data_IF_882600725339
#
_entry.id   IF_882600725339
#
_cell.length_a   1.000
_cell.length_b   1.000
_cell.length_c   1.000
_cell.angle_alpha   90.00
_cell.angle_beta   90.00
_cell.angle_gamma   90.00
#
_symmetry.space_group_name_H-M   'P 1'
#
loop_
_entity.id
_entity.type
_entity.pdbx_description
1 polymer ?
#
# COMPACT_ATOMS: atom_id res chain seq x y z
N UNK A 1 12.57 -11.83 6.15
CA UNK A 1 11.00 -11.71 6.20
C UNK A 1 10.79 -10.85 4.58
N UNK A 2 9.61 -11.73 4.20
CA UNK A 2 9.39 -11.27 2.80
C UNK A 2 8.23 -10.82 2.71
N UNK A 3 8.35 -9.41 2.40
CA UNK A 3 7.19 -8.74 2.76
C UNK A 3 5.89 -9.03 1.98
N UNK A 4 4.49 -8.59 2.72
CA UNK A 4 3.32 -9.86 2.16
C UNK A 4 3.00 -9.07 0.72
N UNK A 5 3.26 -9.94 -0.45
CA UNK A 5 3.31 -9.88 -1.88
C UNK A 5 1.63 -9.17 -1.68
N UNK A 6 0.72 -8.70 -0.98
CA UNK A 6 -0.61 -8.12 -1.33
C UNK A 6 -0.12 -6.83 -0.57
N UNK A 7 -1.25 -6.49 -0.94
CA UNK A 7 -1.56 -4.97 0.09
C UNK A 7 -3.12 -4.96 -0.06
N UNK A 8 -3.89 -4.67 1.12
CA UNK A 8 -5.45 -4.33 1.36
C UNK A 8 -5.87 -2.87 1.11
N UNK A 9 -6.45 -2.31 0.40
CA UNK A 9 -6.90 -0.94 0.86
C UNK A 9 -7.43 -0.75 1.81
N UNK A 10 -7.87 0.34 3.33
CA UNK A 10 -8.11 0.21 4.14
C UNK A 10 -9.96 0.85 3.78
N UNK A 11 -10.00 1.84 2.44
CA UNK A 11 -11.19 2.32 2.41
C UNK A 11 -11.98 1.63 1.76
N UNK A 12 -11.63 0.81 0.64
CA UNK A 12 -12.29 -0.33 -0.17
C UNK A 12 -12.32 -1.55 -0.30
N UNK A 13 -11.46 -1.72 0.49
CA UNK A 13 -11.30 -3.31 0.98
C UNK A 13 -10.65 -3.93 0.03
N UNK A 14 -9.85 -3.24 -1.06
CA UNK A 14 -9.63 -3.83 -2.23
C UNK A 14 -8.08 -4.61 -1.56
N UNK A 15 -8.01 -5.90 -2.38
CA UNK A 15 -7.10 -6.99 -2.09
C UNK A 15 -6.53 -7.30 -3.40
N UNK A 16 -5.01 -6.23 -3.53
CA UNK A 16 -4.04 -6.70 -4.90
C UNK A 16 -2.79 -6.82 -4.35
N UNK A 17 -1.72 -7.13 -5.83
CA UNK A 17 -0.56 -7.71 -5.90
C UNK A 17 -0.06 -5.59 -4.92
N UNK A 18 1.09 -5.69 -4.27
CA UNK A 18 1.97 -4.50 -4.05
C UNK A 18 2.44 -3.29 -4.97
N UNK A 19 2.90 -4.34 -6.30
CA UNK A 19 3.12 -4.29 -7.20
C UNK A 19 2.23 -3.37 -8.08
N UNK A 20 0.85 -3.81 -7.94
CA UNK A 20 -0.16 -2.90 -8.78
C UNK A 20 -0.79 -1.64 -8.24
N UNK A 21 0.06 -1.35 -7.01
CA UNK A 21 -0.60 0.00 -6.87
C UNK A 21 0.25 1.48 -6.63
N UNK A 22 0.00 2.32 -7.59
CA UNK A 22 0.59 3.11 -7.98
C UNK A 22 1.52 3.81 -6.76
N UNK A 23 2.78 4.16 -7.00
CA UNK A 23 3.42 5.12 -5.72
C UNK A 23 3.06 6.46 -6.80
N UNK A 24 2.59 7.44 -6.15
CA UNK A 24 2.39 8.44 -5.50
C UNK A 24 3.34 9.76 -5.27
N UNK A 25 4.10 8.70 -4.48
CA UNK A 25 4.85 9.36 -3.42
C UNK A 25 6.16 8.41 -2.94
N UNK A 26 7.90 8.65 -2.96
CA UNK A 26 8.16 8.10 -2.93
C UNK A 26 8.78 8.54 -1.24
N UNK A 27 8.46 9.21 -0.91
CA UNK A 27 8.71 9.99 0.29
C UNK A 27 8.68 8.61 1.63
N UNK A 28 9.38 8.64 2.66
CA UNK A 28 9.33 8.37 3.74
C UNK A 28 8.39 8.71 5.25
N UNK A 29 6.73 8.75 5.09
CA UNK A 29 6.68 6.80 4.28
C UNK A 29 5.78 7.01 3.35
N UNK A 30 6.10 6.04 2.29
CA UNK A 30 5.57 5.43 0.84
C UNK A 30 4.56 5.89 0.76
N UNK A 31 4.08 6.92 -0.32
CA UNK A 31 2.65 6.73 -0.48
C UNK A 31 2.22 5.93 -1.82
N UNK A 32 1.11 5.48 -1.72
CA UNK A 32 0.46 4.55 -3.17
C UNK A 32 -0.87 5.02 -3.60
N UNK A 33 -1.55 5.07 -4.26
CA UNK A 33 -2.89 5.10 -4.89
C UNK A 33 -3.53 3.54 -4.95
N UNK A 34 -4.88 2.81 -4.87
CA UNK A 34 -5.09 1.92 -4.62
C UNK A 34 -5.90 1.93 -6.17
N UNK A 35 -5.68 0.72 -6.99
CA UNK A 35 -6.33 0.79 -8.13
C UNK A 35 -7.46 0.50 -8.70
N UNK A 36 -8.10 0.16 -7.68
CA UNK A 36 -9.83 -0.20 -7.26
C UNK A 36 -10.61 1.06 -7.20
N UNK A 37 -10.24 1.97 -6.01
CA UNK A 37 -11.14 3.08 -6.20
C UNK A 37 -10.32 4.40 -5.98
N UNK A 38 -8.62 4.55 -6.23
CA UNK A 38 -8.17 5.70 -6.58
C UNK A 38 -7.57 6.70 -5.38
N UNK A 39 -7.87 5.23 -3.42
CA UNK A 39 -7.51 6.32 -2.49
C UNK A 39 -6.01 6.04 -1.80
N UNK A 40 -5.42 7.32 -1.93
CA UNK A 40 -4.20 7.24 -1.42
C UNK A 40 -3.92 7.22 -0.18
N UNK A 41 -2.77 6.10 0.41
CA UNK A 41 -2.27 5.51 1.13
C UNK A 41 -1.09 5.73 1.74
N UNK A 42 -0.85 5.98 2.69
CA UNK A 42 0.89 5.39 3.45
C UNK A 42 0.81 3.92 3.42
N UNK A 43 1.93 3.21 2.79
CA UNK A 43 2.73 1.96 3.11
C UNK A 43 3.81 2.69 4.07
N UNK A 44 3.50 1.88 5.45
CA UNK A 44 4.59 1.49 6.28
C UNK A 44 5.23 0.59 5.70
N UNK A 45 6.71 0.66 5.44
CA UNK A 45 7.48 -0.39 5.48
C UNK A 45 7.50 -1.22 7.05
N UNK A 46 7.23 -0.70 7.81
CA UNK A 46 7.51 -1.30 8.72
C UNK A 46 6.90 -3.30 9.12
N UNK A 47 7.68 -4.10 9.29
CA UNK A 47 6.99 -5.14 9.36
C UNK A 47 6.15 -5.46 10.69
N UNK A 48 7.06 -4.21 11.67
CA UNK A 48 6.00 -4.19 12.90
C UNK A 48 5.39 -2.56 13.57
N UNK A 49 4.28 -2.54 13.13
CA UNK A 49 3.45 -1.60 14.30
C UNK A 49 3.46 -1.98 15.56
N UNK A 50 4.48 -1.61 16.38
CA UNK A 50 4.18 -1.39 17.93
C UNK A 50 3.49 -1.12 18.41
#
# INVERSE_FOLDING_TARGET
MIPPLVRRCPDCGHLGWSRRFTVVEDGAPRRVECPACGHQFSVADSPWLQ
#
